data_IF_150791806936
#
_entry.id   IF_150791806936
#
_cell.length_a   1.000
_cell.length_b   1.000
_cell.length_c   1.000
_cell.angle_alpha   90.00
_cell.angle_beta   90.00
_cell.angle_gamma   90.00
#
_symmetry.space_group_name_H-M   'P 1'
#
loop_
_entity.id
_entity.type
_entity.pdbx_description
1 polymer ?
#
# COMPACT_ATOMS: atom_id res chain seq x y z
N UNK A 1 -37.53 -54.23 11.50
CA UNK A 1 -36.96 -53.31 10.11
C UNK A 1 -37.22 -51.91 10.35
N UNK A 2 -38.14 -51.60 11.35
CA UNK A 2 -38.09 -49.86 11.30
C UNK A 2 -37.31 -49.22 11.75
N UNK A 3 -36.58 -49.86 12.43
CA UNK A 3 -35.59 -49.06 13.89
C UNK A 3 -34.15 -48.38 12.84
N UNK A 4 -34.25 -49.54 12.11
CA UNK A 4 -33.03 -49.20 10.73
C UNK A 4 -32.96 -48.41 10.14
N UNK A 5 -34.14 -48.40 9.31
CA UNK A 5 -34.41 -47.77 8.32
C UNK A 5 -34.75 -45.86 8.82
N UNK A 6 -34.85 -45.76 10.30
CA UNK A 6 -35.20 -44.72 10.65
C UNK A 6 -33.74 -43.99 11.22
N UNK A 7 -32.55 -45.06 11.88
CA UNK A 7 -31.76 -44.82 12.08
C UNK A 7 -30.73 -43.75 10.50
N UNK A 8 -31.03 -44.82 9.63
CA UNK A 8 -30.45 -44.39 7.92
C UNK A 8 -30.72 -43.03 7.84
N UNK A 9 -32.26 -42.64 8.36
CA UNK A 9 -32.61 -41.47 7.70
C UNK A 9 -32.13 -40.21 8.56
N UNK A 10 -31.46 -40.38 9.64
CA UNK A 10 -31.09 -39.13 10.71
C UNK A 10 -29.98 -39.32 10.17
N UNK A 11 -28.80 -39.88 9.54
CA UNK A 11 -27.76 -40.23 9.68
C UNK A 11 -27.46 -39.32 7.83
N UNK A 12 -28.30 -39.59 6.98
CA UNK A 12 -28.88 -38.60 5.81
C UNK A 12 -29.11 -37.48 6.39
N UNK A 13 -29.99 -37.30 7.17
CA UNK A 13 -29.82 -35.49 7.55
C UNK A 13 -28.32 -34.66 8.18
N UNK A 14 -28.07 -35.60 9.06
CA UNK A 14 -26.67 -35.01 9.53
C UNK A 14 -26.11 -34.38 8.40
N UNK A 15 -25.37 -35.78 7.84
CA UNK A 15 -24.54 -35.32 6.91
C UNK A 15 -24.93 -34.30 5.66
N UNK A 16 -26.09 -33.96 5.41
CA UNK A 16 -26.68 -33.49 4.45
C UNK A 16 -26.49 -31.37 5.17
N UNK A 17 -26.56 -31.59 6.95
CA UNK A 17 -26.40 -30.63 7.74
C UNK A 17 -24.84 -30.16 7.72
N UNK A 18 -24.11 -30.90 7.61
CA UNK A 18 -22.70 -30.93 7.85
C UNK A 18 -21.79 -30.32 6.73
N UNK A 19 -22.71 -30.96 5.59
CA UNK A 19 -22.20 -30.55 4.21
C UNK A 19 -22.41 -29.00 4.08
N UNK A 20 -23.66 -28.38 4.01
CA UNK A 20 -24.49 -27.66 4.26
C UNK A 20 -23.20 -26.28 4.63
N UNK A 21 -22.94 -26.56 5.87
CA UNK A 21 -22.04 -26.08 6.48
C UNK A 21 -20.62 -25.48 6.32
N UNK A 22 -20.18 -26.92 5.49
CA UNK A 22 -18.98 -27.17 5.01
C UNK A 22 -18.50 -26.06 4.00
N UNK A 23 -20.08 -26.47 2.82
CA UNK A 23 -19.87 -25.32 1.80
C UNK A 23 -20.00 -23.57 2.11
N UNK A 24 -20.87 -23.56 3.30
CA UNK A 24 -20.85 -22.23 3.86
C UNK A 24 -19.75 -21.65 3.94
N UNK A 25 -19.21 -22.52 4.71
CA UNK A 25 -17.03 -21.99 5.12
C UNK A 25 -16.61 -22.11 4.16
N UNK A 26 -16.71 -22.90 3.10
CA UNK A 26 -15.84 -22.84 1.59
C UNK A 26 -16.35 -21.50 1.18
N UNK A 27 -17.36 -21.10 0.88
CA UNK A 27 -17.62 -20.00 0.14
C UNK A 27 -17.29 -19.00 0.67
N UNK A 28 -17.05 -18.65 2.73
CA UNK A 28 -16.73 -17.58 2.89
C UNK A 28 -15.02 -17.69 3.05
N UNK A 29 -14.56 -18.41 2.78
CA UNK A 29 -13.29 -18.44 2.30
C UNK A 29 -12.97 -18.28 1.47
N UNK A 30 -13.39 -18.86 0.11
CA UNK A 30 -13.21 -18.20 -1.09
C UNK A 30 -13.47 -17.06 -1.56
N UNK A 31 -14.38 -16.42 -0.36
CA UNK A 31 -14.90 -14.59 -0.49
C UNK A 31 -13.85 -13.55 -0.04
N UNK A 32 -13.42 -14.44 1.16
CA UNK A 32 -12.22 -13.54 1.96
C UNK A 32 -11.09 -13.94 0.94
N UNK A 33 -11.01 -14.65 0.31
CA UNK A 33 -9.63 -15.31 -0.38
C UNK A 33 -9.84 -14.22 -1.64
N UNK A 34 -10.82 -14.13 -2.39
CA UNK A 34 -10.98 -13.15 -3.32
C UNK A 34 -11.42 -11.27 -2.85
N UNK A 35 -11.43 -11.37 -1.43
CA UNK A 35 -11.75 -10.21 -0.89
C UNK A 35 -10.23 -10.11 -0.64
N UNK A 36 -9.65 -10.42 -0.27
CA UNK A 36 -7.88 -10.46 -0.28
C UNK A 36 -7.42 -10.33 -1.47
N UNK A 37 -7.58 -10.95 -2.79
CA UNK A 37 -7.46 -10.77 -3.78
C UNK A 37 -7.53 -9.22 -4.54
N UNK A 38 -8.71 -8.79 -3.97
CA UNK A 38 -9.34 -7.58 -4.49
C UNK A 38 -9.21 -6.42 -3.12
N UNK A 39 -8.76 -6.57 -2.18
CA UNK A 39 -8.05 -5.81 -1.12
C UNK A 39 -6.42 -5.77 -1.16
N UNK A 40 -5.49 -6.67 -1.07
CA UNK A 40 -4.68 -6.92 -0.90
C UNK A 40 -3.39 -6.53 -1.63
N UNK A 41 -2.72 -6.11 -1.11
CA UNK A 41 -1.44 -4.84 -1.27
C UNK A 41 -1.26 -4.63 -2.90
N UNK A 42 -1.76 -4.14 -3.71
CA UNK A 42 -2.01 -2.85 -4.64
C UNK A 42 -0.91 -2.14 -4.91
N UNK A 43 -0.59 -2.34 -6.33
CA UNK A 43 0.86 -1.30 -6.35
C UNK A 43 0.20 -0.05 -6.57
N UNK A 44 0.60 0.98 -5.55
CA UNK A 44 -0.17 1.97 -5.34
C UNK A 44 0.84 3.51 -6.33
N UNK A 45 0.12 4.70 -6.69
CA UNK A 45 0.15 5.50 -7.09
C UNK A 45 -0.13 6.91 -6.57
N UNK A 46 1.15 7.81 -5.58
CA UNK A 46 0.73 8.58 -5.29
C UNK A 46 1.50 9.68 -6.23
N UNK A 47 0.83 11.02 -6.05
CA UNK A 47 1.18 12.18 -6.63
C UNK A 47 1.64 13.31 -5.14
N UNK A 48 2.23 13.85 -5.20
CA UNK A 48 2.52 15.10 -4.42
C UNK A 48 3.23 16.46 -5.09
N UNK A 49 2.71 17.48 -4.65
CA UNK A 49 3.49 18.80 -4.83
C UNK A 49 3.06 19.76 -3.63
N UNK A 50 3.97 20.98 -3.72
CA UNK A 50 3.89 22.44 -3.16
C UNK A 50 4.69 23.01 -3.32
N UNK A 51 3.95 24.08 -2.72
CA UNK A 51 4.88 25.24 -2.98
C UNK A 51 5.18 26.10 -1.65
N UNK A 52 6.26 26.88 -1.97
CA UNK A 52 7.22 27.77 -0.85
C UNK A 52 7.33 28.77 -1.31
N UNK A 53 6.80 30.04 -0.55
CA UNK A 53 6.77 31.17 -0.45
C UNK A 53 8.26 31.35 0.39
N UNK A 54 9.30 32.45 -0.74
CA UNK A 54 10.73 32.58 0.20
C UNK A 54 11.04 34.49 -0.05
N UNK A 55 10.17 34.84 1.64
CA UNK A 55 9.72 36.17 1.77
C UNK A 55 11.60 36.98 1.72
N UNK A 56 12.64 36.18 2.66
CA UNK A 56 13.68 36.77 2.25
C UNK A 56 14.88 36.00 1.53
N UNK A 57 15.69 37.03 1.17
CA UNK A 57 16.72 36.77 0.28
C UNK A 57 17.50 35.83 0.84
N UNK A 58 18.09 34.97 0.46
CA UNK A 58 18.99 33.78 1.12
C UNK A 58 20.80 34.27 0.65
N UNK A 59 20.43 35.26 1.04
CA UNK A 59 22.24 35.85 0.83
C UNK A 59 22.85 35.85 1.76
N UNK A 60 24.27 35.10 1.57
CA UNK A 60 25.48 35.38 2.49
C UNK A 60 25.20 34.39 3.91
N UNK A 61 24.15 33.33 3.71
CA UNK A 61 24.17 31.78 3.52
C UNK A 61 25.02 30.80 3.26
N UNK A 62 26.02 30.13 4.29
CA UNK A 62 26.92 29.73 4.00
C UNK A 62 26.18 28.36 3.06
N UNK A 63 25.06 27.66 3.55
CA UNK A 63 24.58 26.77 2.46
C UNK A 63 23.99 26.99 1.46
N UNK A 64 23.31 28.44 1.17
CA UNK A 64 23.10 28.54 0.25
C UNK A 64 23.44 29.05 -0.91
N UNK A 65 25.37 29.91 -0.72
CA UNK A 65 25.78 30.62 -1.09
C UNK A 65 27.13 30.33 -1.26
N UNK A 66 27.64 29.37 -2.48
CA UNK A 66 28.95 28.87 -2.56
C UNK A 66 29.72 29.96 -3.56
N UNK A 67 29.62 30.75 -2.80
CA UNK A 67 30.79 31.88 -3.58
C UNK A 67 32.45 31.68 -3.38
N UNK A 68 33.38 31.10 -3.84
CA UNK A 68 34.65 31.08 -3.56
C UNK A 68 34.91 32.72 -4.04
N UNK A 69 34.25 33.48 -4.43
CA UNK A 69 34.71 34.63 -5.48
C UNK A 69 34.46 36.29 -4.69
N UNK A 70 33.59 36.44 -3.94
CA UNK A 70 32.65 37.58 -3.26
C UNK A 70 32.14 38.27 -4.44
N UNK A 71 31.54 37.83 -5.25
CA UNK A 71 30.10 38.54 -6.43
C UNK A 71 28.96 38.22 -5.19
N UNK A 72 28.00 39.21 -5.23
CA UNK A 72 26.92 39.50 -4.63
C UNK A 72 26.04 38.74 -5.56
N UNK A 73 26.24 37.29 -5.35
CA UNK A 73 24.63 36.34 -5.72
C UNK A 73 23.61 36.99 -5.24
N UNK A 74 22.91 37.68 -5.52
CA UNK A 74 21.72 38.03 -4.92
C UNK A 74 20.64 36.82 -5.64
N UNK A 75 20.95 36.01 -4.86
CA UNK A 75 19.70 34.80 -4.57
C UNK A 75 18.10 35.27 -4.59
N UNK A 76 17.50 35.79 -5.56
CA UNK A 76 16.51 36.68 -5.68
C UNK A 76 15.41 35.90 -4.59
N UNK A 77 14.29 36.87 -4.51
CA UNK A 77 12.96 36.07 -3.65
C UNK A 77 11.87 35.43 -4.82
N UNK A 78 12.80 34.53 -5.13
CA UNK A 78 12.33 33.22 -6.26
C UNK A 78 11.53 32.53 -5.20
N UNK A 79 10.02 32.26 -5.48
CA UNK A 79 9.56 31.15 -5.04
C UNK A 79 9.39 29.78 -5.39
N UNK A 80 9.54 29.09 -4.47
CA UNK A 80 10.17 27.59 -4.61
C UNK A 80 8.74 26.63 -5.01
N UNK A 81 8.91 25.86 -5.37
CA UNK A 81 8.01 24.44 -5.59
C UNK A 81 8.25 23.65 -6.01
N UNK A 82 7.31 22.12 -6.09
CA UNK A 82 7.70 20.90 -6.26
C UNK A 82 6.87 20.16 -6.96
N UNK A 83 6.92 19.44 -7.52
CA UNK A 83 6.28 18.10 -8.03
C UNK A 83 6.68 16.94 -8.22
N UNK A 84 6.03 16.04 -7.73
CA UNK A 84 6.64 14.58 -7.81
C UNK A 84 5.75 13.46 -7.88
N UNK A 85 6.03 12.33 -7.78
CA UNK A 85 5.07 11.00 -7.63
C UNK A 85 5.94 9.44 -7.51
N UNK A 86 4.85 8.98 -6.64
CA UNK A 86 5.89 7.60 -6.17
C UNK A 86 4.98 6.57 -6.89
N UNK A 87 5.44 5.34 -6.59
CA UNK A 87 5.14 3.63 -6.87
C UNK A 87 5.52 3.10 -5.73
N UNK A 88 4.27 2.98 -5.22
CA UNK A 88 4.63 1.84 -4.27
C UNK A 88 4.17 0.40 -4.78
N UNK A 89 4.71 -0.54 -4.76
CA UNK A 89 5.14 -1.47 -5.27
C UNK A 89 5.04 -3.36 -4.06
N UNK A 90 4.18 -3.74 -4.19
CA UNK A 90 3.93 -4.63 -3.55
C UNK A 90 5.15 -5.59 -3.74
N UNK A 91 6.05 -6.37 -3.54
CA UNK A 91 7.17 -6.79 -3.64
C UNK A 91 6.88 -8.70 -2.98
N UNK A 92 6.10 -9.05 -1.91
CA UNK A 92 5.58 -10.02 -1.38
C UNK A 92 5.11 -9.58 -0.22
N UNK A 93 3.72 -10.82 -0.07
CA UNK A 93 3.07 -10.46 0.95
C UNK A 93 2.87 -11.62 2.15
N UNK A 94 4.19 -12.29 2.21
CA UNK A 94 4.41 -13.34 3.04
C UNK A 94 5.81 -13.32 3.71
N UNK A 95 6.47 -12.08 3.60
CA UNK A 95 8.08 -12.02 3.82
C UNK A 95 8.83 -13.06 3.06
N UNK A 96 9.00 -13.18 1.76
CA UNK A 96 9.32 -13.82 1.12
C UNK A 96 9.43 -15.41 1.53
N UNK A 97 8.62 -16.02 2.32
CA UNK A 97 7.99 -17.17 2.66
C UNK A 97 8.94 -17.38 4.13
N UNK A 98 8.79 -16.37 4.40
CA UNK A 98 9.44 -16.53 6.30
C UNK A 98 8.00 -16.25 7.45
N UNK A 99 7.39 -15.49 6.89
CA UNK A 99 6.24 -15.06 7.91
C UNK A 99 5.13 -15.00 6.87
N UNK A 100 3.67 -15.51 7.07
CA UNK A 100 2.96 -14.92 6.15
C UNK A 100 1.82 -13.61 6.82
N UNK A 101 2.07 -12.88 7.76
CA UNK A 101 1.51 -12.19 8.56
C UNK A 101 2.37 -10.19 8.24
N UNK A 102 3.55 -10.21 7.19
CA UNK A 102 4.31 -9.20 6.91
C UNK A 102 4.16 -8.97 5.52
N UNK A 103 3.97 -7.93 5.34
CA UNK A 103 3.61 -8.15 3.49
C UNK A 103 5.09 -6.84 3.38
N UNK A 104 5.83 -7.22 2.40
CA UNK A 104 6.71 -6.48 1.73
C UNK A 104 6.99 -5.14 0.58
N UNK A 105 6.81 -4.18 1.19
CA UNK A 105 6.26 -2.85 -0.13
C UNK A 105 7.90 -2.39 -0.41
N UNK A 106 8.39 -1.99 -1.31
CA UNK A 106 8.85 -1.13 -2.27
C UNK A 106 8.95 -0.05 -3.02
N UNK A 107 9.48 0.92 -2.68
CA UNK A 107 8.55 2.60 -3.11
C UNK A 107 9.87 2.95 -4.20
N UNK A 108 9.09 3.89 -5.23
CA UNK A 108 10.32 4.19 -5.99
C UNK A 108 9.61 5.62 -6.09
N UNK A 109 10.48 6.78 -6.25
CA UNK A 109 9.91 8.20 -5.91
C UNK A 109 10.58 8.95 -7.16
N UNK A 110 10.01 9.72 -7.87
CA UNK A 110 10.56 10.66 -8.44
C UNK A 110 9.79 12.29 -8.20
N UNK A 111 10.55 13.02 -8.41
CA UNK A 111 10.64 14.87 -7.55
C UNK A 111 10.97 15.86 -8.49
N UNK A 112 10.42 16.48 -8.91
CA UNK A 112 11.60 17.65 -9.20
C UNK A 112 11.02 19.11 -8.65
N UNK A 113 12.03 19.63 -8.16
CA UNK A 113 12.03 20.95 -7.71
C UNK A 113 12.62 22.23 -8.31
N UNK A 114 11.93 23.42 -8.43
CA UNK A 114 12.76 24.49 -8.51
C UNK A 114 12.77 25.53 -7.24
N UNK A 115 13.66 26.50 -6.83
CA UNK A 115 13.93 26.63 -5.94
C UNK A 115 15.46 28.14 -5.64
#
# INVERSE_FOLDING_TARGET
>A
MRAALQINRLQGHRLADDMAELKARIANLEKQEAERESMGGGNMVSFRGGYARNNDPRFGNILTDFDANGGNSDNGKSDGWYVGASLDLLLSDDLFGVEDSIEVLGEIMFEYKEF
#
